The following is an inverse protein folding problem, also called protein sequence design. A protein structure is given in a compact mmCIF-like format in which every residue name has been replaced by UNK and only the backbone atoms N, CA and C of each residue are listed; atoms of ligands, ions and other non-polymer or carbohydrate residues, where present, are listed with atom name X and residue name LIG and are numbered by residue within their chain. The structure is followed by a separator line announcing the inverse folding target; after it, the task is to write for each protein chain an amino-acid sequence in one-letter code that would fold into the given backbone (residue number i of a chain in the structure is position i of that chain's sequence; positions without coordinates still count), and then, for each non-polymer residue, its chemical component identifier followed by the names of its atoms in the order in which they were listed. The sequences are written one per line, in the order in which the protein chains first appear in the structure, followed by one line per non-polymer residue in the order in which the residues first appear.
data_IF_986637979570
#
_entry.id   IF_986637979570
#
_cell.length_a   1.000
_cell.length_b   1.000
_cell.length_c   1.000
_cell.angle_alpha   90.00
_cell.angle_beta   90.00
_cell.angle_gamma   90.00
#
_symmetry.space_group_name_H-M   'P 1'
#
loop_
_entity.id
_entity.type
_entity.pdbx_description
1 polymer ?
#
# COMPACT_ATOMS: atom_id res chain seq x y z
N UNK A 1 20.33 0.30 23.76
CA UNK A 1 21.11 -0.15 23.03
C UNK A 1 22.05 0.14 21.41
N UNK A 2 21.14 0.73 20.78
CA UNK A 2 21.56 1.59 20.15
C UNK A 2 22.40 2.81 20.28
N UNK A 3 22.35 3.20 21.47
CA UNK A 3 23.17 4.90 21.55
C UNK A 3 24.40 4.46 22.36
N UNK A 4 24.80 2.67 22.11
CA UNK A 4 26.48 2.85 22.65
C UNK A 4 27.37 2.07 21.80
N UNK A 5 26.44 1.97 20.42
CA UNK A 5 26.91 1.82 18.66
C UNK A 5 27.42 3.19 18.59
N UNK A 6 26.73 4.58 18.23
CA UNK A 6 26.10 5.59 18.33
C UNK A 6 27.62 5.98 18.90
N UNK A 7 27.84 6.01 19.56
CA UNK A 7 29.13 6.85 20.96
C UNK A 7 30.48 6.41 20.16
N UNK A 8 30.68 5.16 20.06
CA UNK A 8 32.06 4.28 19.50
C UNK A 8 32.73 5.06 18.15
N UNK A 9 31.60 5.82 17.07
CA UNK A 9 31.87 6.44 16.10
C UNK A 9 32.12 7.62 15.54
N UNK A 10 31.89 8.51 16.81
CA UNK A 10 32.60 10.21 16.74
C UNK A 10 33.75 10.53 16.66
N UNK A 11 34.93 9.44 16.11
CA UNK A 11 36.14 9.25 16.31
C UNK A 11 37.60 9.52 15.50
N UNK A 12 36.82 8.68 14.25
CA UNK A 12 37.36 8.29 13.53
C UNK A 12 36.85 8.79 11.68
N UNK A 13 37.33 9.64 10.79
CA UNK A 13 36.81 10.56 9.84
C UNK A 13 37.15 9.76 8.68
N UNK A 14 37.61 8.29 8.85
CA UNK A 14 39.05 7.92 7.70
C UNK A 14 38.33 6.61 7.61
N UNK A 15 37.42 6.12 6.86
CA UNK A 15 37.16 4.51 7.08
C UNK A 15 37.68 3.95 6.04
N UNK A 16 38.35 4.46 5.24
CA UNK A 16 38.67 3.80 4.03
C UNK A 16 40.57 3.23 3.92
N UNK A 17 41.40 4.43 5.00
CA UNK A 17 42.30 4.36 5.20
C UNK A 17 42.62 3.40 6.37
N UNK A 18 41.59 3.03 6.82
CA UNK A 18 41.71 2.19 8.27
C UNK A 18 41.41 0.77 8.50
N UNK A 19 41.10 0.80 7.52
CA UNK A 19 40.20 -1.46 7.16
C UNK A 19 41.80 -2.20 7.57
N UNK A 20 41.13 -3.28 8.51
CA UNK A 20 41.80 -4.31 9.47
C UNK A 20 42.67 -3.88 10.29
N UNK A 21 42.56 -2.36 10.63
CA UNK A 21 43.77 -1.64 11.99
C UNK A 21 42.94 -2.38 12.90
N UNK A 22 41.57 -2.84 13.26
CA UNK A 22 41.49 -3.50 14.59
C UNK A 22 41.63 -4.68 14.47
N UNK A 23 42.06 -5.72 13.20
CA UNK A 23 41.95 -6.84 13.01
C UNK A 23 43.27 -7.57 13.35
N UNK A 24 43.60 -8.98 13.79
CA UNK A 24 44.92 -9.43 13.94
C UNK A 24 45.19 -9.87 12.44
N UNK A 25 46.34 -9.62 12.08
CA UNK A 25 47.14 -9.74 10.86
C UNK A 25 47.11 -10.63 10.66
N UNK A 26 47.42 -11.83 11.81
CA UNK A 26 47.89 -13.17 11.73
C UNK A 26 46.29 -14.03 11.52
N UNK A 27 45.40 -13.66 12.10
CA UNK A 27 43.95 -14.21 12.02
C UNK A 27 43.66 -13.69 10.58
N UNK A 28 43.77 -12.76 10.14
CA UNK A 28 42.94 -12.29 8.85
C UNK A 28 43.75 -13.35 7.60
N UNK A 29 45.21 -13.73 7.72
CA UNK A 29 46.23 -14.20 6.89
C UNK A 29 45.36 -16.07 7.06
N UNK A 30 44.89 -16.64 7.76
CA UNK A 30 44.40 -18.09 8.55
C UNK A 30 43.14 -18.19 8.21
N UNK A 31 41.94 -17.15 8.56
CA UNK A 31 40.98 -16.97 8.33
C UNK A 31 40.13 -15.95 7.44
N UNK A 32 40.05 -16.16 6.29
CA UNK A 32 39.21 -15.10 5.61
C UNK A 32 38.13 -14.38 5.79
N UNK A 33 37.44 -15.05 6.87
CA UNK A 33 35.95 -15.12 7.09
C UNK A 33 36.09 -14.06 7.99
N UNK A 34 37.04 -13.88 9.27
CA UNK A 34 37.60 -12.79 9.98
C UNK A 34 38.12 -11.40 9.21
N UNK A 35 38.74 -11.47 8.07
CA UNK A 35 39.15 -10.60 7.43
C UNK A 35 37.73 -9.69 7.40
N UNK A 36 36.95 -10.14 6.27
CA UNK A 36 35.71 -9.46 5.80
C UNK A 36 34.87 -8.92 6.79
N UNK A 37 35.18 -9.36 8.52
CA UNK A 37 34.12 -9.66 9.74
C UNK A 37 33.96 -7.74 9.69
N UNK A 38 34.81 -6.98 9.39
CA UNK A 38 35.00 -4.96 9.33
C UNK A 38 33.93 -4.88 8.27
N UNK A 39 34.46 -5.11 7.14
CA UNK A 39 33.51 -4.68 6.17
C UNK A 39 31.61 -4.95 6.59
N UNK A 40 31.18 -6.56 6.78
CA UNK A 40 30.57 -6.90 7.29
C UNK A 40 29.67 -5.91 7.96
N UNK A 41 30.53 -5.26 9.20
CA UNK A 41 30.36 -4.55 9.97
C UNK A 41 29.74 -3.32 9.49
N UNK A 42 30.31 -2.62 8.62
CA UNK A 42 30.00 -1.64 8.11
C UNK A 42 28.85 -1.30 7.56
N UNK A 43 28.94 -2.23 6.34
CA UNK A 43 27.47 -2.87 5.77
C UNK A 43 26.39 -2.88 6.41
N UNK A 44 26.18 -3.39 7.66
CA UNK A 44 25.48 -3.18 8.66
C UNK A 44 25.16 -1.97 9.23
N UNK A 45 26.12 -1.11 9.75
CA UNK A 45 25.62 0.13 9.97
C UNK A 45 25.13 0.93 8.66
N UNK A 46 25.23 0.83 7.55
CA UNK A 46 24.92 1.24 6.67
C UNK A 46 23.43 0.95 6.36
N UNK A 47 22.97 -0.17 6.63
CA UNK A 47 21.64 -0.91 6.43
C UNK A 47 20.91 -0.15 7.55
N UNK A 48 21.48 -0.09 9.01
CA UNK A 48 20.62 0.51 9.74
C UNK A 48 20.45 1.99 9.73
N UNK A 49 21.04 2.69 9.32
CA UNK A 49 20.87 3.94 8.88
C UNK A 49 20.04 3.93 7.79
N UNK A 50 19.70 3.04 6.86
CA UNK A 50 18.95 3.37 6.20
C UNK A 50 17.32 3.08 6.34
N UNK A 51 17.69 1.91 7.41
CA UNK A 51 16.49 1.56 8.29
C UNK A 51 15.74 3.17 9.23
N UNK A 52 16.91 3.38 9.66
CA UNK A 52 16.48 4.86 10.59
C UNK A 52 15.63 5.77 9.69
N UNK A 53 15.98 6.01 8.63
CA UNK A 53 15.65 7.10 7.88
C UNK A 53 14.44 6.50 7.11
N UNK A 54 14.11 5.56 6.44
CA UNK A 54 12.89 4.72 6.42
C UNK A 54 11.58 5.01 7.58
N UNK A 55 11.84 4.52 8.36
CA UNK A 55 11.15 4.87 9.83
C UNK A 55 10.90 6.19 10.16
N UNK A 56 11.64 6.94 10.43
CA UNK A 56 11.03 8.38 9.71
C UNK A 56 10.33 9.15 8.83
N UNK A 57 10.70 8.46 7.83
CA UNK A 57 10.22 8.86 6.73
C UNK A 57 8.68 8.36 6.87
N UNK A 58 8.32 7.10 6.83
CA UNK A 58 7.29 6.51 7.31
C UNK A 58 6.44 6.86 8.08
N UNK A 59 6.73 7.71 9.54
CA UNK A 59 6.40 7.92 10.45
C UNK A 59 5.47 9.34 10.36
N UNK A 60 6.45 10.57 9.47
CA UNK A 60 5.91 11.43 8.83
C UNK A 60 4.72 11.35 8.06
N UNK A 61 5.19 10.42 7.07
CA UNK A 61 4.05 10.08 5.90
C UNK A 61 2.64 10.04 6.37
N UNK A 62 2.64 9.01 7.52
CA UNK A 62 1.68 8.37 8.20
C UNK A 62 0.52 9.45 8.93
N UNK A 63 1.52 10.10 9.77
CA UNK A 63 0.96 11.51 10.27
C UNK A 63 0.49 12.78 8.98
N UNK A 64 0.91 12.93 8.35
CA UNK A 64 0.15 13.59 6.88
C UNK A 64 -0.71 13.21 6.39
N UNK A 65 -1.10 11.91 6.17
CA UNK A 65 -1.98 11.24 5.67
C UNK A 65 -2.97 11.26 6.38
N UNK A 66 -2.75 11.86 7.92
CA UNK A 66 -4.08 11.70 8.73
C UNK A 66 -4.43 12.95 9.18
N UNK A 67 -3.87 14.03 8.72
CA UNK A 67 -4.09 15.28 8.92
C UNK A 67 -4.45 15.89 7.73
N UNK A 68 -3.71 16.19 6.71
CA UNK A 68 -4.07 16.88 5.61
C UNK A 68 -4.36 15.90 4.06
N UNK A 69 -5.89 15.76 4.02
CA UNK A 69 -6.54 16.69 2.98
C UNK A 69 -6.03 15.29 1.63
N UNK A 70 -6.73 14.07 1.73
CA UNK A 70 -7.68 13.76 0.40
C UNK A 70 -6.29 13.13 -1.08
N UNK A 71 -5.01 13.35 -0.79
CA UNK A 71 -4.66 12.72 -1.29
C UNK A 71 -3.56 11.58 -0.84
N UNK A 72 -4.34 10.50 -1.00
CA UNK A 72 -3.92 9.19 -0.72
C UNK A 72 -2.65 8.81 -1.84
N UNK A 73 -1.43 9.20 -1.54
CA UNK A 73 -0.19 8.87 -2.61
C UNK A 73 0.17 7.37 -1.77
N UNK A 74 -0.28 6.39 -1.85
CA UNK A 74 0.48 5.29 -1.50
C UNK A 74 1.52 4.68 -2.36
N UNK A 75 1.84 5.47 -3.45
CA UNK A 75 2.87 5.28 -4.24
C UNK A 75 4.64 5.23 -3.61
N UNK A 76 5.16 6.24 -2.35
CA UNK A 76 6.00 6.82 -1.75
C UNK A 76 5.89 5.47 -0.60
N UNK A 77 5.23 4.97 -0.34
CA UNK A 77 5.00 3.98 0.90
C UNK A 77 5.02 3.04 0.36
N UNK A 78 4.71 2.43 -1.07
CA UNK A 78 4.57 0.92 -1.51
C UNK A 78 6.13 0.99 -1.62
N UNK A 79 6.72 1.97 -2.60
CA UNK A 79 8.29 2.14 -2.69
C UNK A 79 9.23 1.60 -1.43
N UNK A 80 8.77 2.54 -0.01
CA UNK A 80 9.55 2.21 0.90
C UNK A 80 9.33 0.72 1.24
N UNK A 81 8.19 -0.09 1.12
CA UNK A 81 8.44 -1.33 1.95
C UNK A 81 8.74 -2.31 0.73
N UNK A 82 8.62 -2.18 -0.53
CA UNK A 82 9.64 -2.73 -1.58
C UNK A 82 11.08 -2.97 -1.04
N UNK A 83 11.79 -1.53 -0.96
CA UNK A 83 13.23 -1.44 -0.46
C UNK A 83 13.20 -2.08 0.97
N UNK A 84 12.52 -1.88 1.63
CA UNK A 84 12.49 -3.17 3.02
C UNK A 84 12.50 -4.54 2.76
N UNK A 85 11.54 -5.14 1.60
CA UNK A 85 11.95 -6.36 1.27
C UNK A 85 13.13 -7.14 0.67
N UNK A 86 13.83 -5.71 0.10
CA UNK A 86 14.98 -6.42 -0.54
C UNK A 86 16.07 -6.45 0.59
N UNK A 87 16.17 -5.45 1.48
CA UNK A 87 16.86 -5.29 2.69
C UNK A 87 16.43 -6.50 3.38
N UNK A 88 15.45 -7.18 3.22
CA UNK A 88 14.91 -8.34 4.11
C UNK A 88 15.67 -9.97 3.29
N UNK A 89 15.73 -9.89 1.85
CA UNK A 89 16.35 -10.59 1.63
C UNK A 89 17.86 -10.63 1.85
N UNK A 90 18.49 -9.63 1.69
CA UNK A 90 19.95 -9.17 1.60
C UNK A 90 20.34 -9.94 3.60
N UNK A 91 19.26 -9.79 4.34
CA UNK A 91 20.09 -10.07 5.84
C UNK A 91 19.81 -11.61 5.78
N UNK A 92 19.28 -12.70 5.31
CA UNK A 92 18.52 -13.57 5.20
C UNK A 92 20.12 -14.37 4.76
N UNK A 93 20.38 -14.19 3.32
CA UNK A 93 21.72 -13.97 2.50
C UNK A 93 22.86 -14.17 3.85
N UNK A 94 22.93 -12.65 3.78
CA UNK A 94 24.21 -12.37 4.77
C UNK A 94 24.17 -13.19 5.80
N UNK A 95 23.07 -13.17 7.04
CA UNK A 95 23.18 -14.55 7.90
C UNK A 95 23.53 -15.87 7.61
N UNK A 96 22.67 -16.27 6.54
CA UNK A 96 23.41 -17.56 6.26
C UNK A 96 24.84 -17.79 5.83
N UNK A 97 25.38 -16.77 5.37
CA UNK A 97 27.12 -16.51 5.15
C UNK A 97 27.26 -16.42 6.79
N UNK A 98 27.22 -15.59 7.44
CA UNK A 98 28.02 -15.90 8.91
C UNK A 98 27.71 -17.03 9.70
N UNK A 99 26.31 -17.82 9.72
CA UNK A 99 26.27 -18.54 10.40
C UNK A 99 26.96 -19.85 9.42
N UNK A 100 27.43 -20.12 8.27
CA UNK A 100 28.72 -20.95 7.68
C UNK A 100 30.00 -20.65 7.61
N UNK A 101 30.37 -19.35 8.42
CA UNK A 101 31.60 -18.89 8.36
C UNK A 101 32.24 -18.65 7.15
N UNK A 102 31.60 -18.03 5.96
CA UNK A 102 31.47 -18.42 4.63
C UNK A 102 31.36 -19.20 3.82
N UNK A 103 32.42 -19.88 2.87
CA UNK A 103 31.95 -20.91 2.15
C UNK A 103 32.68 -22.26 3.13
N UNK A 104 31.79 -23.32 2.13
CA UNK A 104 32.15 -24.62 3.32
C UNK A 104 34.06 -25.30 3.00
N UNK A 105 34.49 -24.54 1.69
CA UNK A 105 35.97 -24.56 1.46
C UNK A 105 37.15 -23.46 1.96
N UNK A 106 36.18 -22.53 2.66
CA UNK A 106 36.89 -21.44 3.60
C UNK A 106 38.18 -21.83 4.40
N UNK A 107 39.54 -21.64 4.54
CA UNK A 107 40.28 -22.28 5.96
C UNK A 107 39.73 -21.17 7.38
N UNK A 108 40.11 -22.32 8.20
CA UNK A 108 39.55 -22.13 9.83
C UNK A 108 40.86 -22.28 10.37
N UNK A 109 41.06 -20.99 11.33
CA UNK A 109 42.35 -21.34 12.13
C UNK A 109 42.46 -22.41 12.89
N UNK A 110 44.34 -22.58 12.42
CA UNK A 110 44.33 -23.98 12.98
C UNK A 110 44.47 -23.94 14.77
N UNK A 111 44.94 -22.76 15.07
CA UNK A 111 45.34 -22.49 16.37
C UNK A 111 44.21 -22.16 17.09
N UNK A 112 43.87 -22.85 18.16
CA UNK A 112 42.68 -22.85 19.02
C UNK A 112 42.56 -21.48 19.86
N UNK A 113 43.79 -20.58 20.04
CA UNK A 113 43.23 -19.29 20.85
C UNK A 113 42.77 -18.23 19.45
N UNK A 114 43.57 -18.21 18.01
CA UNK A 114 42.62 -17.50 16.98
C UNK A 114 41.38 -18.04 16.41
N UNK A 115 41.24 -18.88 16.59
CA UNK A 115 39.91 -19.52 16.32
C UNK A 115 38.94 -18.76 17.41
N UNK A 116 38.87 -19.11 18.46
CA UNK A 116 38.08 -18.92 19.55
C UNK A 116 38.08 -17.63 19.41
N UNK A 117 38.66 -16.52 19.12
CA UNK A 117 38.77 -15.11 19.17
C UNK A 117 37.38 -14.80 17.83
N UNK A 118 37.96 -15.21 16.69
CA UNK A 118 37.45 -15.11 15.55
C UNK A 118 35.81 -15.63 15.42
N UNK A 119 35.80 -17.19 16.47
CA UNK A 119 34.56 -17.45 16.86
C UNK A 119 33.81 -16.49 17.46
N UNK A 120 33.87 -15.77 18.56
CA UNK A 120 33.33 -14.62 19.56
C UNK A 120 33.08 -13.67 18.14
N UNK A 121 33.85 -13.08 17.63
CA UNK A 121 33.41 -11.71 17.01
C UNK A 121 32.38 -11.92 15.60
N UNK A 122 32.19 -13.47 15.40
CA UNK A 122 31.34 -13.70 14.02
C UNK A 122 30.15 -14.37 14.90
N UNK A 123 29.91 -14.40 16.26
CA UNK A 123 29.05 -14.83 17.13
C UNK A 123 27.95 -13.75 17.17
N UNK A 124 28.81 -12.72 18.12
CA UNK A 124 28.70 -11.22 17.88
C UNK A 124 28.07 -10.63 16.81
N UNK A 125 28.73 -10.62 15.54
CA UNK A 125 28.02 -10.28 14.35
C UNK A 125 27.11 -10.85 14.11
N UNK A 126 26.51 -12.59 14.05
CA UNK A 126 25.79 -13.22 14.05
C UNK A 126 24.22 -12.38 14.81
N UNK A 127 24.66 -12.21 16.22
CA UNK A 127 23.60 -11.97 16.66
C UNK A 127 23.40 -10.07 16.26
N UNK A 128 24.06 -9.39 16.11
CA UNK A 128 23.82 -7.94 15.53
C UNK A 128 23.13 -7.93 14.12
N UNK A 129 23.28 -8.46 13.59
CA UNK A 129 22.69 -8.99 12.24
C UNK A 129 20.85 -9.48 12.29
N UNK A 130 21.00 -10.24 13.39
CA UNK A 130 19.65 -11.56 13.67
C UNK A 130 18.38 -10.34 14.24
N UNK A 131 19.35 -9.28 14.68
CA UNK A 131 18.52 -7.75 15.89
C UNK A 131 18.20 -6.72 14.69
N UNK A 132 18.82 -6.93 13.65
CA UNK A 132 18.92 -5.66 12.21
C UNK A 132 17.65 -6.36 11.37
N UNK A 133 17.38 -7.44 11.65
CA UNK A 133 16.87 -8.35 10.41
C UNK A 133 15.66 -8.11 11.38
N UNK A 134 15.44 -8.16 12.86
CA UNK A 134 14.09 -8.45 13.59
C UNK A 134 13.64 -7.11 13.41
N UNK A 135 14.29 -6.22 13.43
CA UNK A 135 14.28 -4.16 13.08
C UNK A 135 13.48 -4.27 12.13
N UNK A 136 14.31 -4.65 10.74
CA UNK A 136 13.54 -4.23 9.56
C UNK A 136 12.06 -5.41 9.20
N UNK A 137 11.95 -6.12 10.02
CA UNK A 137 10.64 -6.94 10.24
C UNK A 137 9.59 -6.12 10.70
N UNK A 138 9.90 -5.62 11.44
CA UNK A 138 8.71 -4.96 12.47
C UNK A 138 8.48 -3.91 11.72
N UNK A 139 9.62 -2.74 10.98
CA UNK A 139 8.91 -1.59 9.89
C UNK A 139 8.41 -2.61 9.17
N UNK A 140 8.50 -3.07 8.54
CA UNK A 140 7.71 -3.66 7.18
C UNK A 140 6.54 -4.30 7.75
N UNK A 141 6.31 -5.08 8.74
CA UNK A 141 4.71 -4.88 9.53
C UNK A 141 4.01 -3.75 9.93
N UNK A 142 4.76 -3.03 9.86
CA UNK A 142 4.50 -0.90 10.73
C UNK A 142 3.57 -0.68 9.37
N UNK A 143 4.44 -0.51 8.13
CA UNK A 143 4.60 -0.04 6.72
C UNK A 143 3.40 -0.55 5.95
N UNK A 144 3.34 -1.83 6.33
CA UNK A 144 2.24 -2.91 5.84
C UNK A 144 0.77 -2.36 6.40
N UNK A 145 0.43 -2.32 7.59
CA UNK A 145 -0.46 -2.18 8.60
C UNK A 145 -1.01 -0.25 8.29
N UNK A 146 0.06 0.27 8.21
CA UNK A 146 -0.17 1.75 8.18
C UNK A 146 -0.94 1.56 6.30
N UNK A 147 -0.13 1.32 5.45
CA UNK A 147 -0.83 1.44 3.86
C UNK A 147 -2.43 0.98 4.44
N UNK A 148 -2.56 -0.33 4.45
CA UNK A 148 -3.60 -0.89 4.55
C UNK A 148 -4.80 0.01 5.22
N UNK A 149 -4.65 1.03 6.81
CA UNK A 149 -5.12 2.00 6.88
C UNK A 149 -5.55 3.09 6.31
N UNK A 150 -4.57 3.55 5.64
CA UNK A 150 -4.80 5.21 4.37
C UNK A 150 -5.76 4.22 3.33
N UNK A 151 -5.74 2.97 2.97
CA UNK A 151 -6.66 2.43 1.86
C UNK A 151 -8.10 2.68 2.50
N UNK A 152 -7.85 2.05 3.94
CA UNK A 152 -9.54 1.69 4.39
C UNK A 152 -10.08 3.16 4.46
N UNK A 153 -9.59 4.20 4.26
CA UNK A 153 -9.88 5.43 4.96
C UNK A 153 -9.89 6.06 3.44
N UNK A 154 -9.15 5.67 2.34
CA UNK A 154 -9.46 6.40 0.74
C UNK A 154 -10.75 5.48 0.59
N UNK A 155 -11.09 4.70 0.66
CA UNK A 155 -12.14 3.95 0.29
C UNK A 155 -13.52 4.21 1.29
N UNK A 156 -13.46 4.85 2.13
CA UNK A 156 -14.73 4.93 2.69
C UNK A 156 -15.21 6.24 2.48
N UNK A 157 -14.03 7.59 2.23
CA UNK A 157 -14.10 8.50 1.43
C UNK A 157 -14.58 8.77 0.68
N UNK A 158 -14.01 7.72 -0.25
CA UNK A 158 -14.58 7.51 -1.73
C UNK A 158 -16.22 7.23 -1.57
N UNK A 159 -16.64 6.29 -1.04
CA UNK A 159 -18.10 5.66 -0.74
C UNK A 159 -19.11 6.84 0.25
N UNK A 160 -18.96 7.80 0.73
CA UNK A 160 -18.95 8.76 1.32
C UNK A 160 -19.04 9.59 0.35
N UNK A 161 -18.60 9.97 -0.71
CA UNK A 161 -18.67 10.95 -2.11
C UNK A 161 -19.72 10.53 -2.79
N UNK A 162 -19.17 9.07 -2.80
CA UNK A 162 -20.61 7.85 -4.17
C UNK A 162 -22.17 8.69 -3.10
N UNK A 163 -21.69 8.51 -2.13
CA UNK A 163 -23.72 8.78 -1.36
C UNK A 163 -23.95 9.95 -1.77
N UNK A 164 -23.24 10.91 -1.44
CA UNK A 164 -23.84 12.10 -1.25
C UNK A 164 -23.98 12.81 -3.35
N UNK A 165 -23.38 12.16 -4.17
CA UNK A 165 -23.60 12.32 -5.37
C UNK A 165 -24.67 11.36 -6.05
N UNK A 166 -25.05 10.20 -5.38
CA UNK A 166 -26.61 9.82 -5.63
C UNK A 166 -27.57 10.54 -4.84
N UNK A 167 -27.14 11.26 -3.72
CA UNK A 167 -28.36 11.95 -2.72
C UNK A 167 -28.13 13.45 -3.87
N UNK A 168 -28.00 13.94 -4.43
CA UNK A 168 -27.46 15.03 -5.53
C UNK A 168 -28.41 15.05 -6.82
N UNK A 169 -28.17 13.38 -7.22
CA UNK A 169 -28.81 13.12 -8.45
C UNK A 169 -30.55 12.82 -7.94
N UNK A 170 -30.55 12.02 -6.86
CA UNK A 170 -32.21 11.74 -6.59
C UNK A 170 -32.93 13.16 -6.14
N UNK A 171 -31.79 14.04 -5.53
CA UNK A 171 -32.91 15.15 -5.90
C UNK A 171 -32.77 15.76 -7.03
N UNK A 172 -32.24 16.13 -7.90
CA UNK A 172 -32.12 16.69 -9.45
C UNK A 172 -33.88 15.96 -10.03
N UNK A 173 -33.42 14.37 -9.90
CA UNK A 173 -34.65 13.57 -10.84
C UNK A 173 -35.90 14.01 -10.01
N UNK A 174 -35.74 14.00 -8.91
CA UNK A 174 -37.40 14.26 -7.89
C UNK A 174 -37.83 15.70 -8.84
N UNK A 175 -37.00 16.22 -9.04
CA UNK A 175 -37.22 18.13 -9.33
C UNK A 175 -37.90 18.11 -10.75
N UNK A 176 -37.26 16.69 -11.87
CA UNK A 176 -37.15 16.64 -13.05
C UNK A 176 -38.76 16.02 -13.43
N UNK A 177 -38.88 15.12 -12.79
CA UNK A 177 -40.16 14.77 -12.50
C UNK A 177 -41.75 15.33 -12.40
N UNK A 178 -41.21 16.42 -11.35
CA UNK A 178 -42.20 17.85 -11.28
C UNK A 178 -42.75 18.60 -12.17
N UNK A 179 -41.23 19.02 -12.98
CA UNK A 179 -41.22 19.83 -13.79
C UNK A 179 -42.07 19.07 -15.28
N UNK A 180 -41.15 18.03 -15.39
CA UNK A 180 -41.48 17.71 -17.05
C UNK A 180 -43.21 17.35 -17.13
N UNK A 181 -43.93 17.04 -16.39
CA UNK A 181 -45.35 16.96 -16.45
C UNK A 181 -45.89 18.45 -16.44
N UNK A 182 -45.41 19.36 -15.37
CA UNK A 182 -46.07 20.44 -15.71
C UNK A 182 -45.83 21.14 -17.06
N UNK A 183 -44.90 21.28 -17.58
CA UNK A 183 -44.64 21.78 -18.82
C UNK A 183 -44.87 21.68 -19.72
N UNK A 184 -45.12 20.19 -19.70
CA UNK A 184 -45.61 19.68 -21.11
C UNK A 184 -47.62 19.73 -21.15
N UNK A 185 -47.93 19.93 -20.06
CA UNK A 185 -49.19 20.16 -19.83
C UNK A 185 -49.61 21.71 -19.94
N UNK A 186 -49.18 22.79 -19.92
CA UNK A 186 -48.70 24.06 -19.88
C UNK A 186 -48.17 24.51 -21.13
N UNK A 187 -47.52 23.45 -22.17
CA UNK A 187 -47.01 23.87 -23.29
C UNK A 187 -48.33 23.16 -24.48
N UNK A 188 -49.20 22.27 -23.87
CA UNK A 188 -50.08 21.28 -24.83
C UNK A 188 -51.46 22.75 -24.51
N UNK A 189 -51.51 22.85 -23.54
CA UNK A 189 -53.03 23.75 -23.10
C UNK A 189 -52.85 25.32 -23.82
N UNK A 190 -51.49 25.78 -23.60
CA UNK A 190 -50.68 26.79 -24.26
C UNK A 190 -50.79 27.42 -25.56
N UNK A 191 -50.24 26.02 -26.97
CA UNK A 191 -50.69 26.18 -27.73
C UNK A 191 -51.94 26.36 -28.30
N UNK A 192 -52.46 27.55 -28.88
CA UNK A 192 -53.68 28.03 -29.21
C UNK A 192 -54.62 27.16 -29.86
N UNK A 193 -55.50 26.47 -29.12
CA UNK A 193 -56.53 25.37 -29.40
C UNK A 193 -57.19 25.63 -29.97
N UNK A 194 -57.46 26.15 -30.85
CA UNK A 194 -58.71 26.88 -31.84
C UNK A 194 -59.51 25.54 -32.46
N UNK A 195 -59.31 24.62 -31.97
CA UNK A 195 -59.99 22.86 -32.14
C UNK A 195 -60.82 22.89 -30.97
N UNK A 196 -60.92 23.66 -29.76
CA UNK A 196 -62.03 23.16 -28.93
C UNK A 196 -62.93 23.47 -28.54
N UNK A 197 -63.39 24.46 -30.07
CA UNK A 197 -64.60 25.36 -30.23
C UNK A 197 -65.26 26.22 -29.25
N UNK A 198 -65.11 27.49 -29.03
CA UNK A 198 -65.88 28.22 -28.21
C UNK A 198 -65.94 28.51 -26.61
N UNK A 199 -65.00 29.00 -26.09
CA UNK A 199 -65.08 30.03 -24.71
C UNK A 199 -64.13 29.19 -23.71
N UNK A 200 -62.60 29.70 -23.27
CA UNK A 200 -62.35 29.89 -22.06
C UNK A 200 -62.00 28.45 -21.34
N UNK A 201 -60.97 28.43 -21.88
CA UNK A 201 -60.48 26.52 -20.87
C UNK A 201 -60.68 26.58 -19.88
N UNK A 202 -60.92 26.30 -19.18
CA UNK A 202 -61.57 26.08 -17.75
C UNK A 202 -60.07 25.86 -17.49
N UNK A 203 -59.73 26.53 -16.01
CA UNK A 203 -58.68 26.10 -15.79
C UNK A 203 -58.68 25.26 -14.58
N UNK A 204 -60.09 24.75 -14.69
CA UNK A 204 -59.94 23.28 -13.99
C UNK A 204 -59.84 21.99 -14.78
N UNK A 205 -59.83 22.47 -16.04
CA UNK A 205 -59.49 21.12 -17.02
C UNK A 205 -58.54 20.83 -17.29
N UNK A 206 -57.21 21.81 -16.71
CA UNK A 206 -55.82 22.04 -16.77
C UNK A 206 -55.06 20.85 -15.44
N UNK A 207 -55.78 21.33 -14.15
CA UNK A 207 -55.38 20.51 -13.26
C UNK A 207 -56.38 19.22 -13.84
N UNK A 208 -57.57 19.01 -13.64
CA UNK A 208 -57.92 17.34 -14.28
C UNK A 208 -56.54 16.40 -14.72
N UNK A 209 -55.91 17.42 -16.25
CA UNK A 209 -55.10 16.33 -16.58
C UNK A 209 -53.85 16.27 -16.38
N UNK A 210 -53.32 17.72 -15.51
CA UNK A 210 -51.68 17.51 -15.08
C UNK A 210 -51.76 16.79 -13.58
N UNK A 211 -52.91 16.69 -12.91
CA UNK A 211 -52.95 15.80 -11.21
C UNK A 211 -52.64 14.28 -11.82
N UNK A 212 -53.35 13.31 -12.61
CA UNK A 212 -52.88 12.53 -12.99
C UNK A 212 -52.00 12.26 -13.84
N UNK A 213 -51.83 13.05 -14.83
CA UNK A 213 -49.80 12.76 -15.22
C UNK A 213 -48.96 12.42 -14.35
N UNK A 214 -48.64 14.37 -13.38
CA UNK A 214 -48.38 13.59 -12.23
C UNK A 214 -48.15 12.43 -11.43
N UNK A 215 -49.26 12.10 -11.24
CA UNK A 215 -49.52 10.86 -10.09
C UNK A 215 -48.68 9.48 -10.91
N UNK A 216 -49.11 9.54 -12.20
CA UNK A 216 -48.08 8.49 -13.30
C UNK A 216 -47.21 8.81 -12.94
N UNK A 217 -46.59 9.60 -13.31
CA UNK A 217 -44.66 10.20 -13.49
C UNK A 217 -44.24 9.93 -11.94
N UNK A 218 -44.89 10.04 -10.85
CA UNK A 218 -44.34 10.06 -9.74
C UNK A 218 -44.73 8.45 -9.02
N UNK A 219 -45.24 7.47 -9.36
CA UNK A 219 -45.81 6.55 -9.72
C UNK A 219 -44.89 5.56 -10.32
N UNK A 220 -44.27 6.07 -11.62
CA UNK A 220 -43.09 5.28 -12.53
C UNK A 220 -42.00 5.52 -11.31
N UNK A 221 -41.63 6.70 -11.14
CA UNK A 221 -40.30 6.64 -10.26
C UNK A 221 -40.22 6.00 -8.82
N UNK A 222 -41.61 5.89 -8.06
CA UNK A 222 -41.48 4.94 -6.94
C UNK A 222 -41.11 3.60 -7.51
N UNK A 223 -41.75 3.06 -8.15
CA UNK A 223 -41.81 1.80 -8.67
C UNK A 223 -40.26 1.78 -9.36
N UNK A 224 -39.60 3.04 -9.95
CA UNK A 224 -38.53 2.96 -10.60
C UNK A 224 -37.44 2.77 -10.00
N UNK A 225 -37.55 3.32 -8.41
CA UNK A 225 -36.30 3.41 -7.24
C UNK A 225 -36.77 1.80 -6.38
N UNK A 226 -37.86 1.69 -6.36
CA UNK A 226 -37.91 0.47 -5.23
C UNK A 226 -38.09 -1.16 -5.84
N UNK A 227 -38.19 -1.08 -7.37
CA UNK A 227 -38.36 -2.74 -8.29
C UNK A 227 -36.76 -3.20 -8.96
N UNK A 228 -35.94 -4.00 -8.07
CA UNK A 228 -34.89 -4.15 -8.47
C UNK A 228 -35.28 -5.15 -10.21
N UNK A 229 -34.99 -3.89 -11.32
CA UNK A 229 -34.58 -4.50 -12.47
C UNK A 229 -33.42 -5.00 -12.47
N UNK A 230 -33.21 -5.87 -12.15
CA UNK A 230 -32.15 -7.05 -12.80
C UNK A 230 -32.98 -7.75 -14.41
N UNK A 231 -32.75 -6.71 -15.35
CA UNK A 231 -33.23 -7.51 -16.54
C UNK A 231 -32.36 -7.52 -17.53
N UNK A 232 -31.56 -7.88 -17.94
CA UNK A 232 -30.54 -7.93 -18.50
C UNK A 232 -29.73 -6.82 -18.57
N UNK A 233 -28.17 -7.00 -18.36
CA UNK A 233 -27.28 -6.22 -18.72
C UNK A 233 -25.98 -6.97 -18.52
N UNK A 234 -25.73 -8.00 -18.51
CA UNK A 234 -24.22 -8.85 -18.54
C UNK A 234 -23.29 -7.54 -19.66
N UNK A 235 -22.41 -6.48 -18.78
CA UNK A 235 -21.37 -6.32 -20.04
C UNK A 235 -20.55 -5.84 -18.60
N UNK A 236 -19.33 -6.66 -18.65
CA UNK A 236 -18.09 -6.36 -18.52
C UNK A 236 -17.29 -5.80 -17.29
N UNK A 237 -17.14 -6.04 -16.01
CA UNK A 237 -15.86 -5.22 -15.61
C UNK A 237 -14.51 -7.17 -15.05
N UNK A 238 -14.46 -7.03 -16.51
CA UNK A 238 -12.80 -7.95 -16.48
C UNK A 238 -12.15 -7.72 -15.75
N UNK A 239 -11.54 -8.35 -15.03
CA UNK A 239 -10.06 -8.60 -14.26
C UNK A 239 -9.90 -8.10 -12.85
N UNK A 240 -9.68 -9.01 -11.68
CA UNK A 240 -8.79 -8.98 -10.84
C UNK A 240 -8.65 -10.02 -10.05
N UNK A 241 -8.99 -11.34 -10.51
CA UNK A 241 -9.03 -12.88 -9.80
C UNK A 241 -7.96 -13.01 -9.28
N UNK A 242 -6.72 -12.48 -8.34
CA UNK A 242 -5.62 -12.28 -8.37
C UNK A 242 -5.47 -13.21 -7.06
N UNK A 243 -6.07 -14.31 -6.97
CA UNK A 243 -5.57 -15.13 -6.17
C UNK A 243 -4.34 -16.42 -6.64
N UNK A 244 -3.35 -16.33 -6.04
CA UNK A 244 -2.22 -16.94 -5.32
C UNK A 244 -2.24 -18.47 -6.24
N UNK A 245 -1.37 -18.57 -7.13
CA UNK A 245 -0.74 -19.83 -6.98
C UNK A 245 0.60 -19.88 -8.37
N UNK A 246 1.88 -19.52 -7.46
CA UNK A 246 3.08 -19.60 -8.07
C UNK A 246 3.66 -20.47 -6.96
N UNK A 247 3.44 -21.72 -7.52
CA UNK A 247 4.63 -23.39 -7.44
C UNK A 247 4.40 -23.71 -8.16
N UNK A 248 4.98 -24.21 -8.91
CA UNK A 248 6.53 -24.15 -8.97
C UNK A 248 6.84 -24.90 -10.22
N UNK A 249 7.58 -24.30 -11.66
CA UNK A 249 8.55 -25.06 -12.27
C UNK A 249 9.54 -25.50 -11.70
N UNK A 250 10.17 -26.54 -11.36
CA UNK A 250 10.97 -27.46 -11.06
C UNK A 250 11.04 -28.73 -11.38
N UNK A 251 11.01 -29.30 -12.52
CA UNK A 251 11.76 -30.58 -12.92
C UNK A 251 11.22 -30.98 -14.44
N UNK A 252 11.90 -30.64 -15.30
CA UNK A 252 12.57 -31.25 -16.44
C UNK A 252 14.09 -31.76 -16.28
N UNK A 253 14.09 -33.27 -15.72
CA UNK A 253 15.17 -33.73 -16.21
C UNK A 253 15.28 -35.67 -15.59
N UNK A 254 15.48 -36.17 -16.19
CA UNK A 254 15.77 -37.66 -15.91
C UNK A 254 15.27 -38.63 -15.40
N UNK A 255 14.51 -39.73 -16.18
CA UNK A 255 14.81 -40.88 -16.07
C UNK A 255 14.04 -42.12 -17.50
N UNK A 256 14.38 -42.67 -17.97
CA UNK A 256 14.94 -44.27 -18.08
C UNK A 256 13.53 -44.67 -17.80
#
# INVERSE_FOLDING_TARGET
MALNWQHRNMVDENHAENYGSSLDPQIMANEPFYAITELMQFAAFSICQLINMIDSTVSRATLATTIVANNYDISELSYHQQLLDEVARTFRENLRVIEQRGSATWPKAKDAKQRAKADRIAASLLKDYEELQHRNQDLIKRCHNHMKTIINQASLAETQRSLEQARQVTQLTWLAFMFVPLTFTTSFLGMNLSIFGQGTVSLWLWFAITVPLMLIAFALLILGNGAPWKLGGDTYVLGSKRRRLFNGIWNINARL
#
